data_IF_079001212360
#
_entry.id   IF_079001212360
#
_cell.length_a   1.000
_cell.length_b   1.000
_cell.length_c   1.000
_cell.angle_alpha   90.00
_cell.angle_beta   90.00
_cell.angle_gamma   90.00
#
_symmetry.space_group_name_H-M   'P 1'
#
loop_
_entity.id
_entity.type
_entity.pdbx_description
1 polymer ?
#
# COMPACT_ATOMS: atom_id res chain seq x y z
N UNK A 1 -34.07 -29.14 -31.44
CA UNK A 1 -33.39 -28.58 -30.36
C UNK A 1 -34.37 -28.75 -29.48
N UNK A 2 -33.54 -30.40 -28.67
CA UNK A 2 -34.03 -30.88 -27.02
C UNK A 2 -32.90 -31.86 -27.00
N UNK A 3 -32.29 -31.39 -26.31
CA UNK A 3 -30.79 -32.24 -25.73
C UNK A 3 -30.14 -31.39 -24.73
N UNK A 4 -30.89 -30.20 -24.05
CA UNK A 4 -30.18 -29.95 -22.51
C UNK A 4 -30.89 -30.65 -21.48
N UNK A 5 -32.28 -30.95 -21.52
CA UNK A 5 -32.94 -31.03 -20.31
C UNK A 5 -33.22 -32.65 -19.59
N UNK A 6 -32.37 -34.08 -20.41
CA UNK A 6 -32.22 -35.05 -20.04
C UNK A 6 -30.94 -35.17 -19.08
N UNK A 7 -29.58 -34.41 -19.96
CA UNK A 7 -28.24 -34.66 -18.95
C UNK A 7 -28.57 -33.80 -17.59
N UNK A 8 -29.30 -33.11 -17.26
CA UNK A 8 -29.82 -32.04 -15.33
C UNK A 8 -30.86 -33.24 -14.84
N UNK A 9 -31.41 -34.23 -15.69
CA UNK A 9 -32.08 -35.09 -14.84
C UNK A 9 -31.66 -36.28 -14.09
N UNK A 10 -30.71 -36.99 -14.96
CA UNK A 10 -29.75 -38.06 -14.73
C UNK A 10 -29.18 -37.95 -13.95
N UNK A 11 -28.73 -36.24 -13.59
CA UNK A 11 -27.47 -36.08 -12.77
C UNK A 11 -28.00 -35.79 -11.43
N UNK A 12 -29.17 -35.38 -11.16
CA UNK A 12 -30.04 -35.21 -10.00
C UNK A 12 -30.51 -36.76 -9.77
N UNK A 13 -31.23 -37.70 -10.60
CA UNK A 13 -31.36 -39.35 -10.03
C UNK A 13 -30.04 -39.62 -9.26
N UNK A 14 -28.88 -39.37 -9.87
CA UNK A 14 -27.41 -39.94 -9.90
C UNK A 14 -27.02 -40.03 -8.48
N UNK A 15 -27.23 -38.28 -8.00
CA UNK A 15 -27.21 -37.95 -6.91
C UNK A 15 -27.55 -37.87 -5.45
N UNK A 16 -29.02 -38.09 -5.92
CA UNK A 16 -29.84 -38.81 -5.34
C UNK A 16 -29.75 -39.88 -4.64
N UNK A 17 -29.19 -41.04 -5.48
CA UNK A 17 -29.15 -42.26 -5.47
C UNK A 17 -27.58 -42.65 -4.64
N UNK A 18 -27.18 -42.04 -4.73
CA UNK A 18 -25.69 -41.48 -3.73
C UNK A 18 -26.07 -41.21 -2.46
N UNK A 19 -27.23 -40.54 -1.97
CA UNK A 19 -27.39 -39.79 -0.80
C UNK A 19 -26.79 -38.25 -0.83
N UNK A 20 -26.21 -37.58 -1.85
CA UNK A 20 -25.37 -36.56 -2.01
C UNK A 20 -26.42 -35.25 -2.38
N UNK A 21 -27.03 -35.25 -1.71
CA UNK A 21 -28.32 -33.77 -1.64
C UNK A 21 -27.09 -32.30 -2.34
N UNK A 22 -26.99 -32.17 -3.36
CA UNK A 22 -26.66 -30.98 -3.75
C UNK A 22 -27.31 -29.90 -3.50
N UNK A 23 -26.47 -29.36 -2.09
CA UNK A 23 -27.32 -27.73 -1.65
C UNK A 23 -27.14 -26.38 -2.33
N UNK A 24 -28.10 -25.71 -3.08
CA UNK A 24 -27.79 -24.90 -3.58
C UNK A 24 -27.28 -23.38 -3.23
N UNK A 25 -26.67 -23.04 -3.94
CA UNK A 25 -25.63 -22.03 -2.81
C UNK A 25 -26.19 -20.80 -3.69
N UNK A 26 -26.92 -20.19 -2.50
CA UNK A 26 -27.59 -18.98 -2.34
C UNK A 26 -27.47 -17.76 -2.94
N UNK A 27 -28.02 -17.01 -3.58
CA UNK A 27 -27.70 -15.66 -4.16
C UNK A 27 -26.36 -14.70 -3.55
N UNK A 28 -26.84 -14.44 -2.02
CA UNK A 28 -26.68 -13.86 -0.99
C UNK A 28 -25.38 -14.05 -0.52
N UNK A 29 -24.90 -15.29 -0.57
CA UNK A 29 -23.58 -16.28 -0.54
C UNK A 29 -22.68 -15.94 -1.40
N UNK A 30 -23.10 -15.99 -2.59
CA UNK A 30 -22.41 -15.86 -3.73
C UNK A 30 -22.16 -13.72 -3.98
N UNK A 31 -23.00 -13.37 -3.75
CA UNK A 31 -22.71 -11.51 -3.67
C UNK A 31 -21.66 -11.20 -2.83
N UNK A 32 -21.71 -12.19 -1.44
CA UNK A 32 -20.45 -11.65 -0.36
C UNK A 32 -19.21 -12.29 -0.66
N UNK A 33 -19.14 -13.28 -1.65
CA UNK A 33 -17.91 -13.96 -1.92
C UNK A 33 -17.40 -13.06 -3.00
N UNK A 34 -17.84 -12.29 -4.04
CA UNK A 34 -18.31 -11.43 -5.18
C UNK A 34 -17.37 -9.98 -4.55
N UNK A 35 -18.03 -9.17 -3.54
CA UNK A 35 -17.47 -8.35 -2.20
C UNK A 35 -16.17 -8.56 -1.79
N UNK A 36 -15.94 -9.94 -1.74
CA UNK A 36 -14.59 -10.07 -0.63
C UNK A 36 -13.70 -9.99 -2.14
N UNK A 37 -13.75 -10.63 -2.94
CA UNK A 37 -13.02 -10.89 -4.05
C UNK A 37 -12.79 -9.28 -4.77
N UNK A 38 -13.52 -8.31 -5.32
CA UNK A 38 -13.41 -6.86 -5.30
C UNK A 38 -13.01 -6.17 -4.26
N UNK A 39 -13.07 -6.12 -3.26
CA UNK A 39 -12.44 -5.83 -2.42
C UNK A 39 -10.76 -5.44 -2.43
N UNK A 40 -10.63 -7.23 -2.73
CA UNK A 40 -8.98 -7.64 -2.89
C UNK A 40 -8.55 -6.91 -4.31
N UNK A 41 -9.47 -6.77 -5.61
CA UNK A 41 -8.93 -6.24 -6.82
C UNK A 41 -9.05 -4.62 -6.20
N UNK A 42 -9.43 -4.31 -5.79
CA UNK A 42 -9.17 -3.06 -5.60
C UNK A 42 -8.13 -2.53 -4.62
N UNK A 43 -7.88 -3.12 -3.42
CA UNK A 43 -6.76 -2.94 -2.72
C UNK A 43 -5.63 -3.14 -3.48
N UNK A 44 -5.41 -4.06 -4.62
CA UNK A 44 -4.36 -3.97 -5.79
C UNK A 44 -4.26 -3.04 -6.65
N UNK A 45 -5.42 -2.93 -7.33
CA UNK A 45 -5.36 -2.31 -8.47
C UNK A 45 -5.45 -0.55 -8.32
N UNK A 46 -5.89 -0.25 -7.20
CA UNK A 46 -5.94 1.52 -6.85
C UNK A 46 -4.36 1.85 -6.83
N UNK A 47 -3.16 1.28 -5.99
CA UNK A 47 -1.94 1.93 -6.26
C UNK A 47 -1.50 1.92 -7.64
N UNK A 48 -1.65 0.49 -8.18
CA UNK A 48 -1.09 0.37 -9.60
C UNK A 48 -1.67 1.29 -10.43
N UNK A 49 -3.03 1.21 -10.09
CA UNK A 49 -3.66 2.25 -11.29
C UNK A 49 -2.68 3.45 -11.23
N UNK A 50 -2.73 4.11 -9.62
CA UNK A 50 -1.83 5.18 -9.68
C UNK A 50 -0.53 5.47 -9.94
N UNK A 51 0.11 4.79 -10.30
CA UNK A 51 1.76 4.05 -10.82
C UNK A 51 1.79 4.31 -12.18
N UNK A 52 0.78 3.68 -12.86
CA UNK A 52 0.78 3.82 -14.55
C UNK A 52 0.34 4.68 -15.01
N UNK A 53 -0.14 5.79 -13.99
CA UNK A 53 -1.16 6.85 -14.90
C UNK A 53 -2.04 6.41 -15.29
N UNK A 54 -2.75 5.79 -14.93
CA UNK A 54 -4.52 5.26 -15.57
C UNK A 54 -5.65 5.86 -14.32
N UNK A 55 -4.82 6.24 -12.88
CA UNK A 55 -6.09 7.17 -12.24
C UNK A 55 -5.13 7.74 -11.68
N UNK A 56 -5.75 9.21 -11.33
CA UNK A 56 -5.45 10.08 -10.09
C UNK A 56 -5.81 9.49 -8.73
N UNK A 57 -4.50 10.38 -7.69
CA UNK A 57 -4.68 10.05 -6.57
C UNK A 57 -5.70 9.98 -5.64
N UNK A 58 -6.57 10.49 -5.61
CA UNK A 58 -7.65 10.88 -5.27
C UNK A 58 -8.93 9.86 -5.47
N UNK A 59 -8.63 9.32 -6.59
CA UNK A 59 -9.47 8.23 -6.86
C UNK A 59 -8.60 6.60 -6.36
N UNK A 60 -7.22 6.61 -6.76
CA UNK A 60 -6.98 5.69 -5.78
C UNK A 60 -7.00 5.40 -4.33
N UNK A 61 -7.24 6.65 -3.80
CA UNK A 61 -7.09 6.77 -2.31
C UNK A 61 -8.64 6.34 -1.93
N UNK A 62 -9.60 6.62 -2.85
CA UNK A 62 -10.79 6.59 -2.36
C UNK A 62 -11.24 5.11 -2.76
N UNK A 63 -10.34 4.10 -4.08
CA UNK A 63 -10.68 2.91 -3.93
C UNK A 63 -10.24 1.98 -2.90
N UNK A 64 -9.26 2.69 -2.21
CA UNK A 64 -8.54 2.03 -1.33
C UNK A 64 -9.42 2.17 -0.12
N UNK A 65 -9.99 2.94 0.30
CA UNK A 65 -11.25 3.32 1.50
C UNK A 65 -12.29 2.14 0.94
N UNK A 66 -13.28 2.28 -0.04
CA UNK A 66 -13.62 1.31 -0.37
C UNK A 66 -13.44 -0.01 -0.16
N UNK A 67 -12.14 -0.34 -0.82
CA UNK A 67 -11.44 -1.71 -0.36
C UNK A 67 -12.35 -2.40 0.92
N UNK A 68 -11.31 -0.93 2.05
CA UNK A 68 -11.16 -1.51 3.61
C UNK A 68 -12.07 -1.32 3.94
N UNK A 69 -13.14 -0.44 4.07
CA UNK A 69 -14.54 -0.41 4.92
C UNK A 69 -15.72 -1.25 3.76
N UNK A 70 -15.49 -1.80 2.84
CA UNK A 70 -16.48 -2.57 2.23
C UNK A 70 -16.04 -4.35 2.44
N UNK A 71 -14.91 -4.21 3.19
CA UNK A 71 -13.93 -5.45 3.76
C UNK A 71 -14.98 -5.77 5.14
N UNK A 72 -14.67 -4.63 5.68
CA UNK A 72 -15.29 -4.72 6.78
C UNK A 72 -16.49 -5.49 7.24
N UNK A 73 -17.46 -4.73 6.60
CA UNK A 73 -18.63 -4.93 6.25
C UNK A 73 -19.24 -6.67 5.97
N UNK A 74 -18.24 -6.88 4.74
CA UNK A 74 -18.59 -8.37 4.00
C UNK A 74 -17.89 -9.12 5.10
N UNK A 75 -16.58 -8.83 5.97
CA UNK A 75 -16.16 -9.75 6.83
C UNK A 75 -17.15 -10.17 8.10
N UNK A 76 -18.04 -8.61 8.83
CA UNK A 76 -19.25 -9.15 9.37
C UNK A 76 -20.07 -9.67 9.22
N UNK A 77 -20.60 -8.92 8.14
CA UNK A 77 -21.72 -10.23 7.75
C UNK A 77 -21.69 -11.03 7.73
N UNK A 78 -20.11 -11.58 6.66
CA UNK A 78 -19.64 -13.31 6.70
C UNK A 78 -19.66 -13.82 7.84
N UNK A 79 -19.15 -13.09 8.94
CA UNK A 79 -19.29 -14.23 10.14
C UNK A 79 -20.18 -14.23 11.04
N UNK A 80 -21.39 -13.51 10.84
CA UNK A 80 -22.42 -13.74 11.23
C UNK A 80 -23.89 -14.54 10.35
N UNK A 81 -23.53 -14.72 9.48
CA UNK A 81 -24.11 -15.49 8.32
C UNK A 81 -23.12 -17.15 8.31
N UNK A 82 -22.41 -17.55 8.83
CA UNK A 82 -21.08 -18.43 9.16
C UNK A 82 -22.29 -18.99 10.14
N UNK A 83 -22.16 -18.62 11.54
CA UNK A 83 -23.08 -18.55 12.35
C UNK A 83 -24.59 -19.14 12.15
N UNK A 84 -24.96 -18.33 11.33
CA UNK A 84 -26.73 -18.97 11.17
C UNK A 84 -26.57 -20.23 9.70
N UNK A 85 -25.68 -19.86 9.01
CA UNK A 85 -25.78 -21.57 8.37
C UNK A 85 -24.98 -22.41 8.87
N UNK A 86 -24.51 -22.82 9.89
CA UNK A 86 -23.56 -23.46 10.73
C UNK A 86 -24.96 -23.78 11.36
N UNK A 87 -25.98 -23.13 11.95
CA UNK A 87 -27.10 -23.92 13.05
C UNK A 87 -28.05 -24.46 12.27
N UNK A 88 -27.90 -23.84 11.04
CA UNK A 88 -28.97 -24.75 9.80
C UNK A 88 -28.42 -25.71 8.90
N UNK A 89 -27.30 -26.32 8.89
CA UNK A 89 -25.94 -27.38 8.37
C UNK A 89 -26.46 -27.29 6.45
N UNK A 90 -26.43 -25.46 6.46
CA UNK A 90 -26.29 -25.23 5.22
C UNK A 90 -24.99 -25.21 5.05
N UNK A 91 -24.02 -26.52 4.86
CA UNK A 91 -22.63 -26.57 4.39
C UNK A 91 -22.04 -25.92 2.91
N UNK A 92 -22.29 -25.86 1.99
CA UNK A 92 -21.58 -25.03 0.88
C UNK A 92 -22.07 -23.77 1.27
N UNK A 93 -22.93 -23.33 1.67
CA UNK A 93 -23.34 -21.81 2.22
C UNK A 93 -22.20 -21.53 2.99
N UNK A 94 -22.04 -21.82 3.61
CA UNK A 94 -21.12 -21.93 4.68
C UNK A 94 -19.25 -22.14 4.20
N UNK A 95 -19.38 -23.01 3.48
CA UNK A 95 -17.59 -22.76 2.75
C UNK A 95 -17.41 -21.44 1.76
N UNK A 96 -18.21 -21.27 1.18
CA UNK A 96 -18.31 -19.69 0.24
C UNK A 96 -18.46 -18.47 1.40
N UNK A 97 -19.42 -18.49 2.59
CA UNK A 97 -19.20 -17.25 3.49
C UNK A 97 -17.48 -17.26 4.23
N UNK A 98 -16.98 -18.34 4.43
CA UNK A 98 -15.31 -18.71 5.16
C UNK A 98 -14.78 -18.25 3.85
N UNK A 99 -14.74 -18.34 2.81
CA UNK A 99 -14.04 -17.95 1.62
C UNK A 99 -13.79 -16.07 1.40
N UNK A 100 -15.20 -16.02 1.46
CA UNK A 100 -15.47 -14.53 1.61
C UNK A 100 -14.84 -13.64 2.49
N UNK A 101 -14.78 -13.92 4.08
CA UNK A 101 -14.42 -13.51 4.97
C UNK A 101 -12.83 -13.76 4.61
N UNK A 102 -12.33 -14.65 4.21
CA UNK A 102 -10.83 -14.84 4.18
C UNK A 102 -10.66 -13.56 2.93
N UNK A 103 -10.80 -13.55 2.05
CA UNK A 103 -10.52 -12.36 1.30
C UNK A 103 -11.10 -10.88 1.60
N UNK A 104 -11.69 -11.07 2.59
CA UNK A 104 -12.25 -9.62 3.30
C UNK A 104 -10.95 -9.24 4.47
N UNK A 105 -10.63 -9.97 4.95
CA UNK A 105 -9.07 -10.09 5.36
C UNK A 105 -8.22 -9.23 5.31
N UNK A 106 -7.87 -10.01 3.87
CA UNK A 106 -6.53 -8.88 3.33
C UNK A 106 -6.49 -7.63 3.09
N UNK A 107 -7.36 -6.93 2.99
CA UNK A 107 -7.22 -5.48 2.81
C UNK A 107 -7.41 -5.18 4.09
N UNK A 108 -8.01 -5.63 4.93
CA UNK A 108 -7.72 -5.31 6.58
C UNK A 108 -6.39 -5.12 7.25
N UNK A 109 -6.23 -6.31 6.74
CA UNK A 109 -4.52 -6.90 7.44
C UNK A 109 -3.22 -5.36 6.41
N UNK A 110 -3.39 -5.38 5.32
CA UNK A 110 -2.34 -4.63 4.86
C UNK A 110 -3.07 -3.43 5.28
N UNK A 111 -4.67 -2.62 5.28
CA UNK A 111 -5.00 -1.22 5.94
C UNK A 111 -4.52 -0.79 7.90
N UNK A 112 -4.88 -1.76 8.46
CA UNK A 112 -4.70 -1.85 9.99
C UNK A 112 -3.37 -1.49 9.60
N UNK A 113 -2.55 -1.82 9.95
CA UNK A 113 -0.73 -2.28 10.65
C UNK A 113 -0.46 -0.28 10.24
N UNK A 114 -0.74 -0.17 8.66
CA UNK A 114 -0.41 0.94 8.35
C UNK A 114 -0.45 2.49 8.71
N UNK A 115 -1.95 2.42 9.12
CA UNK A 115 -2.78 3.06 9.67
C UNK A 115 -2.14 3.33 10.88
N UNK A 116 -1.81 2.39 12.15
CA UNK A 116 -1.12 2.64 13.08
C UNK A 116 0.52 2.79 12.91
N UNK A 117 1.15 2.97 11.93
CA UNK A 117 2.59 3.28 11.81
C UNK A 117 2.22 4.66 11.20
N UNK A 118 1.46 5.47 10.62
CA UNK A 118 1.17 6.66 10.12
C UNK A 118 0.66 7.38 11.34
N UNK A 119 0.18 6.84 12.35
CA UNK A 119 -0.36 7.56 13.06
C UNK A 119 0.71 7.93 14.25
N UNK A 120 1.67 7.11 14.39
CA UNK A 120 2.53 7.11 15.11
C UNK A 120 3.87 8.06 15.39
N UNK A 121 3.78 8.45 13.77
CA UNK A 121 4.37 9.41 13.38
C UNK A 121 4.19 11.24 13.22
N UNK A 122 5.16 12.00 13.23
CA UNK A 122 4.46 13.30 12.94
C UNK A 122 4.02 14.05 11.60
N UNK A 123 3.14 14.58 11.63
CA UNK A 123 3.39 14.60 9.95
C UNK A 123 3.65 15.92 9.21
N UNK A 124 4.98 15.51 9.15
CA UNK A 124 5.99 16.25 8.52
C UNK A 124 6.70 15.44 7.19
N UNK A 125 6.87 16.68 6.25
CA UNK A 125 7.12 16.36 5.07
C UNK A 125 8.43 16.20 4.46
N UNK A 126 9.44 16.74 5.44
CA UNK A 126 11.18 17.00 5.19
C UNK A 126 11.50 16.75 6.90
N UNK A 127 12.62 15.95 6.51
CA UNK A 127 13.50 15.63 7.68
C UNK A 127 15.12 15.88 7.16
N UNK A 128 16.06 16.56 7.61
CA UNK A 128 17.17 16.72 7.97
C UNK A 128 17.95 16.71 8.71
N UNK A 129 19.52 16.44 9.15
CA UNK A 129 19.96 16.42 10.49
C UNK A 129 20.55 17.68 10.37
N UNK A 130 20.96 18.76 9.24
CA UNK A 130 20.72 19.90 9.91
C UNK A 130 19.74 20.89 10.07
N UNK A 131 19.08 21.65 11.07
CA UNK A 131 17.69 21.99 11.07
C UNK A 131 18.16 23.40 11.00
N UNK A 132 19.40 24.13 11.15
CA UNK A 132 20.05 25.41 11.52
C UNK A 132 20.01 25.72 9.67
N UNK A 133 20.87 25.14 8.97
CA UNK A 133 20.87 25.31 7.18
C UNK A 133 20.43 24.04 6.75
N UNK A 134 19.51 23.38 6.22
CA UNK A 134 19.22 22.10 5.61
C UNK A 134 19.79 22.21 4.28
N UNK A 135 20.51 21.14 3.62
CA UNK A 135 20.82 20.84 2.62
C UNK A 135 20.07 21.44 1.90
N UNK A 136 20.18 22.26 0.42
CA UNK A 136 18.80 22.00 -0.35
C UNK A 136 19.63 21.83 -1.81
N UNK A 137 18.05 21.68 -2.42
CA UNK A 137 18.17 20.41 -3.59
C UNK A 137 18.14 21.25 -4.88
N UNK A 138 18.86 20.77 -5.99
CA UNK A 138 19.29 21.58 -7.51
C UNK A 138 18.17 20.69 -8.21
N UNK A 139 19.02 19.52 -8.90
CA UNK A 139 18.44 18.92 -9.69
C UNK A 139 16.93 18.16 -9.49
N UNK A 140 16.65 17.94 -8.13
CA UNK A 140 15.29 17.12 -7.73
C UNK A 140 14.37 18.51 -8.15
N UNK A 141 14.89 19.66 -8.20
CA UNK A 141 13.65 20.76 -8.23
C UNK A 141 13.53 20.37 -10.09
N UNK A 142 13.98 20.36 -10.91
CA UNK A 142 13.45 20.18 -12.25
C UNK A 142 12.72 18.98 -12.51
N UNK A 143 12.62 17.72 -11.92
CA UNK A 143 12.14 16.61 -12.08
C UNK A 143 10.79 16.74 -11.35
N UNK A 144 10.36 17.45 -10.11
CA UNK A 144 9.34 17.14 -9.58
C UNK A 144 8.13 17.93 -10.35
N UNK A 145 6.71 17.18 -9.85
CA UNK A 145 5.51 17.61 -10.93
C UNK A 145 4.92 18.82 -9.98
N UNK A 146 3.97 19.01 -10.66
CA UNK A 146 2.96 20.28 -10.00
C UNK A 146 2.69 19.85 -8.86
N UNK A 147 2.10 18.64 -8.44
CA UNK A 147 1.45 18.61 -6.94
C UNK A 147 2.35 17.69 -6.00
N UNK A 148 3.68 17.99 -5.90
CA UNK A 148 4.95 17.71 -5.15
C UNK A 148 4.97 18.53 -4.08
N UNK A 149 5.40 18.40 -2.75
CA UNK A 149 5.30 18.73 -1.62
C UNK A 149 6.72 20.09 -1.74
N UNK A 150 6.43 21.16 -0.96
CA UNK A 150 8.04 21.82 -0.66
C UNK A 150 8.70 21.13 -0.64
N UNK A 151 9.68 21.57 -0.75
CA UNK A 151 11.31 21.11 -0.33
C UNK A 151 12.16 22.64 0.41
N UNK A 152 11.05 22.94 1.38
CA UNK A 152 11.26 24.29 2.50
C UNK A 152 10.93 23.70 3.57
N UNK A 153 11.82 23.42 4.20
CA UNK A 153 11.91 22.92 5.49
C UNK A 153 11.14 23.72 6.80
N UNK A 154 10.36 24.08 6.90
CA UNK A 154 9.01 25.10 7.59
C UNK A 154 9.82 25.09 8.73
N UNK A 155 9.73 26.14 10.05
CA UNK A 155 10.39 26.12 11.13
C UNK A 155 9.52 25.30 12.51
N UNK A 156 8.13 24.42 11.78
CA UNK A 156 6.83 24.38 12.90
C UNK A 156 7.58 22.70 12.81
N UNK A 157 7.88 22.33 11.10
CA UNK A 157 8.07 20.89 10.76
C UNK A 157 9.36 20.45 11.47
N UNK A 158 10.97 21.73 11.52
CA UNK A 158 11.62 21.45 12.37
C UNK A 158 11.78 21.29 13.48
N UNK A 159 11.12 21.89 14.48
CA UNK A 159 10.11 21.74 15.67
C UNK A 159 10.13 20.56 16.00
N UNK A 160 9.03 20.20 15.32
CA UNK A 160 8.60 18.81 15.50
C UNK A 160 9.42 17.46 15.22
N UNK A 161 10.28 17.68 14.34
CA UNK A 161 11.69 16.31 14.14
C UNK A 161 12.35 16.51 15.31
N UNK A 162 12.69 17.67 15.43
CA UNK A 162 13.55 17.97 16.92
C UNK A 162 12.92 17.22 18.39
N UNK A 163 11.63 17.48 18.07
CA UNK A 163 11.32 16.99 19.22
C UNK A 163 10.56 14.69 18.98
N UNK A 164 10.38 14.54 17.80
CA UNK A 164 10.66 13.58 17.51
C UNK A 164 11.43 12.14 17.46
N UNK A 165 12.29 12.93 17.26
CA UNK A 165 13.71 12.28 16.28
C UNK A 165 14.91 12.96 16.67
N UNK A 166 15.31 13.08 18.36
CA UNK A 166 16.31 13.85 18.69
C UNK A 166 17.52 13.27 17.98
N UNK A 167 17.84 12.16 17.84
CA UNK A 167 19.10 11.22 17.07
C UNK A 167 19.79 11.70 16.04
N UNK A 168 18.41 12.47 14.99
CA UNK A 168 18.51 12.82 13.47
C UNK A 168 19.58 13.89 13.67
N UNK A 169 21.05 14.05 13.80
CA UNK A 169 22.22 14.59 13.75
C UNK A 169 22.83 14.30 12.51
N UNK A 170 23.64 15.55 11.95
CA UNK A 170 24.96 15.40 11.15
C UNK A 170 25.62 14.53 11.43
N UNK A 171 25.78 13.63 10.31
CA UNK A 171 27.16 13.17 10.74
C UNK A 171 28.92 13.66 10.35
N UNK A 172 29.29 13.51 11.67
CA UNK A 172 30.88 13.65 11.48
C UNK A 172 31.61 12.36 10.78
N UNK A 173 32.57 12.82 9.96
CA UNK A 173 33.92 11.87 9.74
C UNK A 173 35.33 12.24 9.12
N UNK A 174 36.06 11.26 9.13
CA UNK A 174 37.71 11.89 8.98
C UNK A 174 37.90 11.67 7.58
N UNK A 175 37.08 11.35 6.81
CA UNK A 175 37.28 11.12 5.19
C UNK A 175 37.52 12.76 4.70
N UNK A 176 38.26 12.70 3.50
CA UNK A 176 38.28 14.13 2.13
C UNK A 176 36.62 14.12 2.30
N UNK A 177 36.53 15.55 1.73
CA UNK A 177 35.19 15.69 0.71
C UNK A 177 35.07 14.68 -0.02
N UNK A 178 35.84 14.26 -1.32
CA UNK A 178 35.80 14.05 -2.80
C UNK A 178 35.71 12.44 -1.63
N UNK A 179 36.14 11.73 -0.99
CA UNK A 179 35.58 10.39 -0.49
C UNK A 179 34.01 10.39 0.38
N UNK A 180 33.98 11.20 0.68
CA UNK A 180 32.93 11.20 1.45
C UNK A 180 31.49 11.41 0.48
N UNK A 181 32.19 11.88 -0.70
CA UNK A 181 30.61 12.38 -1.72
C UNK A 181 30.66 10.78 -2.31
N UNK A 182 31.93 10.44 -2.69
CA UNK A 182 32.37 9.19 -3.75
C UNK A 182 31.48 7.85 -2.67
N UNK A 183 31.48 7.95 -1.28
CA UNK A 183 31.25 7.11 -0.09
C UNK A 183 29.39 7.27 -0.15
N UNK A 184 28.79 8.25 -0.56
CA UNK A 184 28.02 8.42 -0.47
C UNK A 184 26.95 8.29 -1.47
N UNK A 185 27.31 8.19 -2.61
CA UNK A 185 26.93 8.05 -4.03
C UNK A 185 27.00 6.41 -3.84
N UNK A 186 27.63 5.41 -3.78
CA UNK A 186 28.00 4.24 -3.51
C UNK A 186 26.86 3.66 -2.24
N UNK A 187 26.60 4.30 -0.96
CA UNK A 187 25.49 3.75 -0.12
C UNK A 187 24.19 4.13 -0.71
N UNK A 188 24.07 5.57 -1.39
CA UNK A 188 22.43 5.63 -1.99
C UNK A 188 22.01 4.66 -3.43
N UNK A 189 23.54 4.00 -4.04
CA UNK A 189 23.16 2.88 -5.00
C UNK A 189 22.55 1.83 -4.36
N UNK A 190 23.83 1.42 -2.99
CA UNK A 190 23.28 0.47 -2.73
C UNK A 190 21.65 0.53 -1.71
N UNK A 191 21.56 1.45 -1.16
CA UNK A 191 20.15 1.20 -0.68
C UNK A 191 19.19 1.44 -1.42
N UNK A 192 19.17 1.46 -3.12
CA UNK A 192 18.47 1.12 -4.04
C UNK A 192 17.97 2.39 -4.73
N UNK A 193 18.73 4.00 -4.12
CA UNK A 193 18.06 4.78 -5.05
C UNK A 193 18.44 5.13 -6.01
N UNK A 194 17.80 5.57 -7.03
CA UNK A 194 18.28 7.07 -8.51
C UNK A 194 19.14 7.95 -7.84
N UNK A 195 20.52 7.89 -8.22
CA UNK A 195 21.40 9.15 -8.35
C UNK A 195 21.00 9.82 -9.68
N UNK A 196 20.48 11.05 -9.11
CA UNK A 196 20.14 11.69 -10.17
C UNK A 196 21.26 13.37 -10.62
N UNK A 197 22.51 13.40 -9.09
CA UNK A 197 23.03 14.34 -9.44
C UNK A 197 23.93 14.10 -8.72
N UNK A 198 25.82 14.51 -9.11
CA UNK A 198 26.86 14.63 -8.29
C UNK A 198 27.17 15.65 -8.54
N UNK A 199 27.71 16.84 -7.48
CA UNK A 199 28.07 17.63 -7.35
C UNK A 199 29.61 18.17 -6.51
N UNK A 200 30.77 17.13 -6.80
CA UNK A 200 31.74 17.21 -6.59
C UNK A 200 32.61 18.74 -5.85
N UNK A 201 32.50 19.83 -6.39
CA UNK A 201 32.72 20.80 -5.81
C UNK A 201 31.48 21.65 -4.86
N UNK A 202 30.37 21.88 -4.86
CA UNK A 202 29.28 21.97 -4.17
C UNK A 202 29.15 20.94 -2.89
N UNK A 203 30.19 19.61 -2.80
CA UNK A 203 29.88 18.52 -2.33
C UNK A 203 28.50 18.04 -1.95
N UNK A 204 27.98 18.13 -3.01
CA UNK A 204 26.45 17.82 -3.12
C UNK A 204 25.46 16.42 -4.01
N UNK A 205 25.25 15.68 -3.36
CA UNK A 205 24.43 13.97 -4.06
C UNK A 205 23.13 14.71 -4.25
N UNK A 206 22.70 13.99 -5.02
CA UNK A 206 21.02 13.91 -4.74
C UNK A 206 20.53 12.83 -5.54
N UNK A 207 19.04 12.04 -5.08
CA UNK A 207 19.61 10.44 -5.30
C UNK A 207 17.31 11.15 -5.41
N UNK A 208 16.74 9.75 -5.88
CA UNK A 208 15.58 9.67 -5.58
C UNK A 208 14.83 8.36 -5.28
N UNK A 209 14.53 8.07 -4.35
CA UNK A 209 13.79 6.64 -3.97
C UNK A 209 12.36 6.63 -4.23
N UNK A 210 11.68 5.46 -4.88
CA UNK A 210 10.37 5.09 -5.54
C UNK A 210 10.13 3.93 -5.01
N UNK A 211 8.60 4.38 -4.70
CA UNK A 211 7.83 3.40 -3.45
C UNK A 211 7.19 2.05 -4.69
N UNK A 212 7.78 1.31 -4.13
CA UNK A 212 7.19 -0.20 -4.92
C UNK A 212 5.82 0.15 -5.36
N UNK A 213 4.55 0.34 -4.46
CA UNK A 213 3.19 0.13 -4.97
C UNK A 213 3.02 0.99 -5.62
N UNK A 214 2.76 2.45 -5.13
CA UNK A 214 2.34 4.06 -5.47
C UNK A 214 3.27 4.43 -6.46
N UNK A 215 4.43 3.96 -6.52
CA UNK A 215 5.92 5.03 -7.09
C UNK A 215 5.54 6.43 -7.03
N UNK A 216 5.99 6.79 -5.38
CA UNK A 216 5.95 8.00 -5.01
C UNK A 216 7.37 7.83 -5.14
N UNK A 217 7.55 8.93 -5.02
CA UNK A 217 8.95 9.78 -5.23
C UNK A 217 9.30 10.45 -3.87
N UNK A 218 10.37 9.95 -3.40
CA UNK A 218 11.02 10.51 -2.48
C UNK A 218 12.26 11.22 -2.56
N UNK A 219 12.68 12.95 -2.24
CA UNK A 219 13.96 13.00 -2.69
C UNK A 219 15.17 13.06 -1.35
N UNK A 220 16.03 13.00 -2.00
CA UNK A 220 17.06 12.71 -1.02
C UNK A 220 18.25 13.88 -1.62
N UNK A 221 18.76 14.50 -0.75
CA UNK A 221 19.92 14.88 -0.98
C UNK A 221 21.17 14.91 0.20
N UNK A 222 22.44 14.61 -0.42
CA UNK A 222 23.76 14.48 0.77
C UNK A 222 24.36 15.79 0.35
N UNK A 223 24.80 16.69 1.36
CA UNK A 223 25.56 17.81 1.93
C UNK A 223 26.97 16.96 2.45
N UNK A 224 28.43 17.24 1.63
CA UNK A 224 29.44 17.31 2.45
C UNK A 224 30.19 18.30 2.70
N UNK A 225 30.26 19.06 4.02
CA UNK A 225 30.98 20.49 4.75
C UNK A 225 32.53 19.76 4.51
N UNK A 226 33.37 20.54 4.42
CA UNK A 226 35.02 20.28 4.62
C UNK A 226 35.37 21.23 5.57
#
# INVERSE_FOLDING_TARGET
MCVSTHGSILRRETAEEWGVTMEEIRWWARLLLISGVISVVLLISAPLGYRFGMTGLQSAFGSLALAVLGSAIVLLVSFVMVIITTRKGLVDNRQQLVIAALFSLLPLLAAVPQYFKVSSVPPINDISTDLEEPPAFDAALAERGEFSNDLNLEPAEAQQQKSAYPDVLPVTSTLTSEDAVSRSVALLEQMGLEVINVDLDAGRVEAVATTFWFGFKDDFVVRVRG
#
